data_IF_908326249387
#
_entry.id   IF_908326249387
#
_cell.length_a   1.000
_cell.length_b   1.000
_cell.length_c   1.000
_cell.angle_alpha   90.00
_cell.angle_beta   90.00
_cell.angle_gamma   90.00
#
_symmetry.space_group_name_H-M   'P 1'
#
loop_
_entity.id
_entity.type
_entity.pdbx_description
1 polymer ?
#
# COMPACT_ATOMS: atom_id res chain seq x y z
N UNK A 1 -22.46 10.68 13.82
CA UNK A 1 -21.65 9.49 13.65
C UNK A 1 -22.21 8.64 12.29
N UNK A 2 -21.76 8.21 11.24
CA UNK A 2 -22.29 7.29 10.51
C UNK A 2 -21.60 5.86 10.82
N UNK A 3 -23.39 5.60 10.46
CA UNK A 3 -23.19 3.84 10.68
C UNK A 3 -21.81 3.08 9.99
N UNK A 4 -21.37 2.59 10.70
CA UNK A 4 -20.17 1.70 10.40
C UNK A 4 -20.41 0.65 9.17
N UNK A 5 -20.18 0.47 7.67
CA UNK A 5 -20.90 -1.00 7.22
C UNK A 5 -20.20 -1.72 7.58
N UNK A 6 -19.25 -1.86 7.88
CA UNK A 6 -18.60 -2.70 8.24
C UNK A 6 -18.05 -3.20 10.05
N UNK A 7 -17.44 -4.16 10.04
CA UNK A 7 -17.70 -4.89 11.24
C UNK A 7 -15.97 -4.77 11.77
N UNK A 8 -15.55 -4.66 10.89
CA UNK A 8 -13.73 -4.46 11.13
C UNK A 8 -13.28 -3.94 9.48
N UNK A 9 -12.20 -3.18 9.53
CA UNK A 9 -11.19 -2.47 8.85
C UNK A 9 -10.11 -3.27 8.13
N UNK A 10 -9.48 -3.36 6.95
CA UNK A 10 -8.18 -3.20 7.40
C UNK A 10 -7.61 -2.63 5.87
N UNK A 11 -6.58 -2.14 5.93
CA UNK A 11 -6.06 -0.87 4.89
C UNK A 11 -4.04 -1.21 5.07
N UNK A 12 -4.25 -0.95 3.35
CA UNK A 12 -2.81 -1.37 2.83
C UNK A 12 -2.41 0.36 2.93
N UNK A 13 -0.91 0.54 3.00
CA UNK A 13 -0.42 1.89 3.55
C UNK A 13 0.13 2.90 2.11
N UNK A 14 1.42 2.18 1.16
CA UNK A 14 1.37 2.82 0.08
C UNK A 14 0.71 3.16 -1.28
N UNK A 15 0.39 3.87 -1.55
CA UNK A 15 -0.79 4.59 -2.81
C UNK A 15 -2.40 4.36 -2.50
N UNK A 16 -2.68 4.12 -0.99
CA UNK A 16 -3.91 4.20 -0.41
C UNK A 16 -4.02 5.57 0.60
N UNK A 17 -3.33 4.92 2.10
CA UNK A 17 -3.47 6.08 3.04
C UNK A 17 -2.31 7.42 2.54
N UNK A 18 -1.35 6.91 2.19
CA UNK A 18 -0.35 7.58 2.43
C UNK A 18 0.27 7.80 0.93
N UNK A 19 1.20 8.88 0.24
CA UNK A 19 2.37 8.87 -0.46
C UNK A 19 3.09 9.66 -0.19
N UNK A 20 4.34 9.69 -1.15
CA UNK A 20 5.51 10.52 -0.61
C UNK A 20 6.04 11.88 -1.95
N UNK A 21 6.37 12.33 -1.67
CA UNK A 21 6.89 13.57 -2.20
C UNK A 21 7.85 13.26 -3.57
N UNK A 22 7.21 13.28 -4.58
CA UNK A 22 7.86 13.34 -6.11
C UNK A 22 9.58 13.19 -5.94
N UNK A 23 10.27 14.17 -5.43
CA UNK A 23 11.48 13.91 -5.16
C UNK A 23 12.14 13.00 -5.20
N UNK A 24 11.56 12.43 -3.53
CA UNK A 24 12.33 11.49 -2.72
C UNK A 24 12.46 10.16 -3.99
N UNK A 25 11.19 10.07 -4.36
CA UNK A 25 11.29 8.58 -5.92
C UNK A 25 11.98 8.49 -6.80
N UNK A 26 12.52 10.10 -7.23
CA UNK A 26 13.74 10.86 -8.36
C UNK A 26 15.14 10.00 -7.85
N UNK A 27 14.76 10.82 -6.29
CA UNK A 27 16.58 10.16 -5.45
C UNK A 27 16.63 8.85 -5.33
N UNK A 28 15.60 8.18 -4.93
CA UNK A 28 15.47 6.58 -4.97
C UNK A 28 16.22 6.07 -5.73
N UNK A 29 15.07 6.34 -7.45
CA UNK A 29 15.63 5.68 -8.46
C UNK A 29 17.24 6.52 -9.07
N UNK A 30 17.50 7.29 -9.02
CA UNK A 30 18.78 7.86 -9.03
C UNK A 30 20.09 6.93 -8.42
N UNK A 31 19.38 6.80 -7.35
CA UNK A 31 20.60 6.37 -6.27
C UNK A 31 20.23 4.58 -6.97
N UNK A 32 19.24 4.08 -7.10
CA UNK A 32 19.49 2.72 -7.79
C UNK A 32 20.05 2.64 -8.59
N UNK A 33 19.54 3.73 -9.77
CA UNK A 33 20.49 3.57 -11.40
C UNK A 33 21.79 3.60 -11.30
N UNK A 34 22.46 3.96 -10.21
CA UNK A 34 23.42 4.20 -10.13
C UNK A 34 24.23 3.19 -9.61
N UNK A 35 23.81 2.14 -8.96
CA UNK A 35 24.58 1.17 -8.19
C UNK A 35 24.05 0.12 -9.05
N UNK A 36 22.98 -0.24 -10.15
CA UNK A 36 22.96 -0.91 -11.86
C UNK A 36 23.21 -0.53 -12.54
N UNK A 37 23.97 0.53 -12.72
CA UNK A 37 24.31 1.00 -13.96
C UNK A 37 23.09 1.12 -15.19
N UNK A 38 21.85 2.22 -14.63
CA UNK A 38 20.82 2.64 -15.28
C UNK A 38 19.99 3.07 -15.18
N UNK A 39 19.99 4.09 -15.95
CA UNK A 39 19.51 5.80 -15.85
C UNK A 39 17.63 5.33 -16.00
N UNK A 40 17.34 5.55 -14.84
CA UNK A 40 15.65 5.98 -14.95
C UNK A 40 15.34 7.06 -15.28
N UNK A 41 13.98 7.37 -16.30
CA UNK A 41 13.41 8.33 -16.13
C UNK A 41 12.49 8.46 -15.08
N UNK A 42 11.93 10.54 -14.50
CA UNK A 42 11.53 10.49 -13.97
C UNK A 42 9.56 9.30 -13.85
N UNK A 43 9.43 9.43 -15.26
CA UNK A 43 7.82 8.92 -15.69
C UNK A 43 8.49 7.33 -15.29
N UNK A 44 9.59 6.60 -15.69
CA UNK A 44 10.03 5.19 -15.01
C UNK A 44 9.84 4.89 -13.51
N UNK A 45 10.57 5.80 -12.86
CA UNK A 45 10.67 6.35 -11.26
C UNK A 45 9.14 6.09 -10.87
N UNK A 46 8.32 7.06 -11.38
CA UNK A 46 6.79 7.02 -11.07
C UNK A 46 6.20 5.83 -11.40
N UNK A 47 6.24 4.79 -12.27
CA UNK A 47 5.16 4.12 -12.99
C UNK A 47 5.76 2.50 -12.10
N UNK A 48 7.13 2.59 -11.67
CA UNK A 48 7.53 1.34 -10.89
C UNK A 48 7.04 1.66 -9.36
N UNK A 49 7.45 2.76 -9.12
CA UNK A 49 6.74 3.37 -7.40
C UNK A 49 5.25 3.10 -7.43
N UNK A 50 4.23 3.77 -8.00
CA UNK A 50 3.24 3.73 -7.69
C UNK A 50 2.56 2.18 -9.30
N UNK A 51 3.36 1.16 -8.88
CA UNK A 51 2.39 0.05 -10.05
C UNK A 51 1.58 0.56 -11.13
N UNK A 52 1.87 2.13 -12.09
CA UNK A 52 1.68 1.54 -12.91
C UNK A 52 1.88 0.99 -14.18
N UNK A 53 1.34 0.93 -15.52
CA UNK A 53 1.45 0.38 -16.27
C UNK A 53 1.23 -0.86 -16.44
N UNK A 54 0.89 -1.99 -15.75
CA UNK A 54 0.47 -3.10 -15.13
C UNK A 54 1.42 -3.30 -14.41
N UNK A 55 2.51 -4.66 -14.22
CA UNK A 55 3.58 -5.54 -13.30
C UNK A 55 4.54 -4.48 -13.44
N UNK A 56 5.01 -4.81 -12.07
CA UNK A 56 6.60 -3.52 -12.00
C UNK A 56 7.53 -4.52 -12.37
N UNK A 57 6.90 -5.81 -12.51
CA UNK A 57 8.51 -7.14 -13.22
C UNK A 57 8.22 -6.98 -14.98
N UNK A 58 7.21 -6.97 -14.83
CA UNK A 58 7.36 -6.94 -16.47
C UNK A 58 7.80 -5.49 -17.19
N UNK A 59 7.39 -4.13 -16.62
CA UNK A 59 7.98 -3.31 -17.04
C UNK A 59 9.53 -3.38 -16.53
N UNK A 60 9.89 -4.09 -15.76
CA UNK A 60 11.75 -3.68 -15.41
C UNK A 60 12.23 -4.72 -16.89
N UNK A 61 11.96 -5.94 -16.74
CA UNK A 61 11.83 -7.00 -17.74
C UNK A 61 12.22 -6.10 -19.32
N UNK A 62 11.03 -5.15 -19.50
CA UNK A 62 10.63 -4.92 -20.94
C UNK A 62 11.98 -3.62 -20.77
N UNK A 63 12.42 -3.03 -20.12
CA UNK A 63 13.43 -1.76 -20.09
C UNK A 63 14.87 -2.53 -19.97
N UNK A 64 14.93 -4.00 -19.60
CA UNK A 64 15.91 -4.46 -19.95
C UNK A 64 17.09 -5.05 -18.68
N UNK A 65 15.96 -4.06 -17.55
CA UNK A 65 16.78 -4.21 -16.30
C UNK A 65 16.82 -5.77 -15.30
N UNK A 66 17.55 -6.16 -15.06
CA UNK A 66 17.37 -7.27 -13.94
C UNK A 66 16.17 -7.23 -12.43
N UNK A 67 15.16 -7.87 -12.82
CA UNK A 67 14.52 -7.89 -11.34
C UNK A 67 15.18 -8.20 -10.12
N UNK A 68 15.50 -8.86 -9.77
CA UNK A 68 16.27 -9.45 -8.71
C UNK A 68 17.47 -8.25 -7.98
N UNK A 69 18.34 -8.22 -8.87
CA UNK A 69 19.32 -6.64 -8.93
C UNK A 69 18.67 -5.54 -8.99
N UNK A 70 17.78 -5.32 -9.43
CA UNK A 70 16.61 -4.06 -9.32
C UNK A 70 16.01 -4.03 -7.51
N UNK A 71 15.57 -4.72 -7.25
CA UNK A 71 14.79 -5.17 -6.04
C UNK A 71 16.27 -5.14 -4.51
N UNK A 72 17.35 -5.71 -5.03
CA UNK A 72 18.08 -5.82 -3.84
C UNK A 72 18.97 -4.32 -3.63
N UNK A 73 19.18 -3.44 -5.07
CA UNK A 73 19.31 -1.83 -4.67
C UNK A 73 18.46 -1.51 -3.78
N UNK A 74 17.33 -1.35 -4.52
CA UNK A 74 15.95 -0.31 -4.52
C UNK A 74 15.97 -0.67 -2.28
N UNK A 75 15.64 -1.79 -2.01
CA UNK A 75 15.74 -2.09 -0.89
C UNK A 75 16.71 -1.46 0.08
N UNK A 76 18.13 -1.64 -0.81
CA UNK A 76 19.48 -1.38 -0.07
C UNK A 76 19.20 0.27 -0.06
N UNK A 77 18.66 0.86 -0.66
CA UNK A 77 18.75 2.74 -0.75
C UNK A 77 17.49 3.45 0.19
N UNK A 78 16.65 2.40 0.57
CA UNK A 78 15.01 3.04 1.24
C UNK A 78 16.11 3.39 3.00
N UNK A 79 15.60 4.35 3.44
CA UNK A 79 15.86 4.98 4.69
C UNK A 79 14.95 5.20 5.55
N UNK A 80 14.45 4.80 6.38
CA UNK A 80 13.42 4.90 7.15
C UNK A 80 13.11 6.33 7.59
N UNK A 81 14.25 7.30 7.93
CA UNK A 81 14.04 8.62 8.62
C UNK A 81 13.93 9.09 6.80
N UNK A 82 14.32 9.30 6.13
CA UNK A 82 14.62 10.18 4.54
C UNK A 82 12.96 9.63 3.98
N UNK A 83 12.39 8.41 4.50
CA UNK A 83 11.34 7.72 4.36
C UNK A 83 9.96 9.01 4.20
N UNK A 84 10.34 8.58 6.03
CA UNK A 84 9.32 8.85 6.59
C UNK A 84 9.19 10.77 6.93
N UNK A 85 10.39 11.42 6.49
CA UNK A 85 10.13 12.96 6.42
C UNK A 85 10.06 13.38 4.38
N UNK A 86 9.67 12.69 4.07
CA UNK A 86 9.39 12.70 2.06
C UNK A 86 7.64 12.25 2.01
N UNK A 87 7.10 11.62 3.48
CA UNK A 87 6.17 10.69 3.31
C UNK A 87 4.58 11.89 3.60
N UNK A 88 3.55 11.79 3.06
CA UNK A 88 2.16 12.55 3.30
C UNK A 88 1.70 11.41 3.64
N UNK A 89 0.44 12.52 4.83
CA UNK A 89 -1.21 11.34 4.54
C UNK A 89 -2.33 12.24 3.27
N UNK A 90 -2.77 11.12 2.54
CA UNK A 90 -3.79 12.32 1.65
C UNK A 90 -4.75 12.25 2.96
N UNK A 91 -5.65 13.57 2.22
CA UNK A 91 -6.44 14.58 3.36
C UNK A 91 -8.02 13.34 3.06
N UNK A 92 -8.09 12.45 2.32
CA UNK A 92 -9.21 11.67 2.51
C UNK A 92 -8.79 10.25 3.39
N UNK A 93 -7.87 10.07 4.20
CA UNK A 93 -7.48 8.65 4.65
C UNK A 93 -7.86 9.63 6.67
N UNK A 94 -7.83 10.96 6.66
CA UNK A 94 -7.95 11.20 7.75
C UNK A 94 -9.46 10.55 8.89
N UNK A 95 -10.21 10.52 7.99
CA UNK A 95 -11.75 9.42 8.57
C UNK A 95 -11.36 8.05 9.27
N UNK A 96 -10.43 7.88 8.53
CA UNK A 96 -9.81 6.12 9.31
C UNK A 96 -9.06 6.47 11.04
N UNK A 97 -8.54 7.33 11.27
CA UNK A 97 -8.33 7.43 12.76
C UNK A 97 -9.61 7.71 13.15
N UNK A 98 -11.05 7.70 12.82
CA UNK A 98 -11.76 7.71 13.85
C UNK A 98 -12.78 6.53 13.88
N UNK A 99 -12.66 5.72 13.14
CA UNK A 99 -13.25 4.24 13.17
C UNK A 99 -12.83 3.67 14.79
N UNK A 100 -14.29 3.68 14.95
CA UNK A 100 -14.94 2.41 16.40
C UNK A 100 -14.56 1.26 15.72
N UNK A 101 -14.42 0.59 14.74
CA UNK A 101 -14.46 -0.75 14.64
C UNK A 101 -12.54 -1.14 14.60
N UNK A 102 -12.72 -2.40 14.48
CA UNK A 102 -11.36 -2.86 14.59
C UNK A 102 -10.58 -2.31 13.44
N UNK A 103 -9.65 -1.91 13.46
CA UNK A 103 -8.91 -1.39 12.19
C UNK A 103 -7.23 -1.41 11.97
N UNK A 104 -7.04 -2.80 11.11
CA UNK A 104 -5.51 -3.11 10.75
C UNK A 104 -4.71 -2.46 9.47
N UNK A 105 -3.77 -2.32 10.04
CA UNK A 105 -2.59 -2.26 8.55
C UNK A 105 -2.39 -3.84 8.27
N UNK A 106 -2.15 -3.46 7.04
CA UNK A 106 -1.69 -4.96 5.88
C UNK A 106 -0.77 -4.60 4.66
N UNK A 107 0.51 -3.90 5.04
CA UNK A 107 1.47 -3.75 3.87
C UNK A 107 2.49 -4.25 3.39
N UNK A 108 3.04 -4.25 2.00
CA UNK A 108 4.05 -4.56 1.43
C UNK A 108 5.42 -3.74 2.27
N UNK A 109 5.43 -2.79 2.44
CA UNK A 109 6.64 -1.98 2.92
C UNK A 109 7.40 -2.76 4.50
N UNK A 110 8.55 -2.72 4.32
CA UNK A 110 9.41 -3.20 5.27
C UNK A 110 9.09 -2.63 6.72
N UNK A 111 9.35 -3.41 7.39
CA UNK A 111 8.93 -2.60 8.93
C UNK A 111 9.83 -1.30 9.58
N UNK A 112 10.95 -1.29 9.08
CA UNK A 112 12.01 -0.68 9.49
C UNK A 112 11.17 0.80 8.32
N UNK A 113 10.70 0.72 7.49
CA UNK A 113 10.38 2.13 7.06
C UNK A 113 8.97 1.75 7.63
N UNK A 114 8.14 0.98 7.68
CA UNK A 114 6.41 1.66 7.82
C UNK A 114 6.74 2.62 9.60
N UNK A 115 7.47 1.47 10.80
CA UNK A 115 7.32 2.30 11.84
C UNK A 115 7.61 3.72 11.69
N UNK A 116 8.79 4.24 11.58
CA UNK A 116 8.95 5.58 11.38
C UNK A 116 8.00 6.49 10.42
N UNK A 117 7.72 5.72 9.07
CA UNK A 117 6.57 6.77 8.86
C UNK A 117 4.88 7.09 9.55
N UNK A 118 4.62 5.70 10.21
CA UNK A 118 3.54 5.82 11.05
C UNK A 118 3.66 6.61 12.29
N UNK A 119 5.10 6.54 12.66
CA UNK A 119 5.75 7.84 13.95
C UNK A 119 5.75 9.18 13.36
N UNK A 120 5.83 9.49 12.65
CA UNK A 120 6.25 10.70 11.60
C UNK A 120 4.72 11.17 11.39
N UNK A 121 3.93 10.76 10.72
CA UNK A 121 2.94 11.16 10.60
C UNK A 121 1.21 11.27 11.86
N UNK A 122 1.92 10.32 12.95
CA UNK A 122 1.35 10.09 14.39
C UNK A 122 -0.47 9.74 14.13
N UNK A 123 0.00 8.46 13.22
CA UNK A 123 -1.19 7.43 12.51
C UNK A 123 -1.07 6.04 13.30
N UNK A 124 0.02 6.19 14.00
CA UNK A 124 -0.02 4.90 14.45
C UNK A 124 -0.86 4.19 15.20
N UNK A 125 -1.84 5.28 16.02
CA UNK A 125 -2.57 4.68 16.97
C UNK A 125 -3.69 4.48 16.50
N UNK A 126 -4.09 4.84 14.98
CA UNK A 126 -5.05 4.27 13.93
C UNK A 126 -5.80 3.14 14.12
N UNK A 127 -4.29 2.03 14.39
CA UNK A 127 -4.43 0.45 14.11
C UNK A 127 -4.25 -0.07 15.23
N UNK A 128 -5.40 -0.78 15.08
CA UNK A 128 -5.42 -2.25 16.76
C UNK A 128 -4.21 -3.38 16.22
N UNK A 129 -4.03 -3.90 14.57
CA UNK A 129 -2.30 -4.65 14.45
C UNK A 129 -1.82 -4.07 12.99
N UNK A 130 -0.44 -4.24 13.41
CA UNK A 130 0.07 -3.73 11.59
C UNK A 130 1.04 -4.96 11.21
N UNK A 131 0.56 -5.54 10.37
CA UNK A 131 1.84 -6.55 9.66
C UNK A 131 2.33 -5.94 8.01
N UNK A 132 3.60 -5.61 8.60
CA UNK A 132 4.42 -5.60 7.48
C UNK A 132 4.65 -7.45 6.79
N UNK A 133 4.29 -7.66 5.32
CA UNK A 133 4.47 -8.28 4.80
C UNK A 133 6.22 -9.28 4.38
N UNK A 134 5.81 -10.74 4.57
CA UNK A 134 7.38 -11.20 4.66
C UNK A 134 7.33 -12.38 3.94
N UNK A 135 8.40 -13.19 3.91
CA UNK A 135 7.95 -14.29 3.56
C UNK A 135 7.88 -15.37 4.11
N UNK A 136 7.83 -14.83 5.55
CA UNK A 136 7.01 -15.45 6.74
C UNK A 136 5.02 -15.52 7.41
N UNK A 137 5.33 -14.20 6.87
CA UNK A 137 3.62 -13.73 6.71
C UNK A 137 2.87 -13.91 5.65
N UNK A 138 3.60 -14.37 4.84
CA UNK A 138 2.58 -14.05 3.08
C UNK A 138 2.76 -12.77 2.62
N UNK A 139 2.52 -12.74 1.17
CA UNK A 139 2.12 -11.65 0.37
C UNK A 139 0.62 -11.47 0.01
N UNK A 140 0.99 -10.05 -0.03
CA UNK A 140 -0.79 -9.75 -0.68
C UNK A 140 -0.48 -10.45 -2.18
N UNK A 141 -1.44 -11.28 -3.18
CA UNK A 141 -2.93 -11.80 -2.34
C UNK A 141 -3.00 -12.57 -1.54
N UNK A 142 -2.13 -13.59 -1.12
CA UNK A 142 -1.90 -14.29 0.04
C UNK A 142 -3.32 -13.86 1.45
N UNK A 143 -4.34 -14.56 1.96
CA UNK A 143 -5.05 -13.86 2.90
C UNK A 143 -4.66 -13.59 4.05
N UNK A 144 -2.88 -15.17 4.20
CA UNK A 144 -2.62 -14.85 5.64
C UNK A 144 -2.23 -13.65 6.55
N UNK A 145 -1.41 -12.66 6.12
CA UNK A 145 -1.39 -11.47 6.72
C UNK A 145 -2.33 -10.69 6.90
N UNK A 146 -3.47 -10.74 6.36
CA UNK A 146 -4.91 -10.07 6.54
C UNK A 146 -5.86 -10.71 7.83
N UNK A 147 -5.29 -12.09 7.93
CA UNK A 147 -6.05 -13.28 8.78
C UNK A 147 -4.86 -12.69 10.24
N UNK A 148 -3.37 -12.64 10.02
CA UNK A 148 -3.17 -12.55 11.13
C UNK A 148 -3.04 -11.27 11.93
N UNK A 149 -3.43 -10.10 11.00
CA UNK A 149 -3.58 -8.44 11.70
C UNK A 149 -4.85 -8.70 12.01
N UNK A 150 -5.88 -9.32 11.56
CA UNK A 150 -7.21 -9.31 11.93
C UNK A 150 -7.29 -10.15 13.56
N UNK A 151 -6.85 -11.12 13.42
CA UNK A 151 -6.45 -12.06 14.40
C UNK A 151 -5.87 -11.35 15.79
N UNK A 152 -4.96 -10.52 15.53
CA UNK A 152 -4.23 -9.92 16.40
C UNK A 152 -4.97 -8.48 17.10
N UNK A 153 -5.80 -8.16 16.25
CA UNK A 153 -7.02 -6.90 16.65
C UNK A 153 -8.34 -7.66 17.19
N UNK A 154 -8.18 -9.01 17.27
CA UNK A 154 -9.55 -9.41 17.90
C UNK A 154 -10.95 -9.61 17.18
N UNK A 155 -10.79 -9.18 15.95
CA UNK A 155 -11.50 -8.86 14.73
C UNK A 155 -11.81 -10.99 14.02
N UNK A 156 -12.54 -11.31 15.24
CA UNK A 156 -13.26 -12.70 14.82
C UNK A 156 -14.73 -12.69 14.28
N UNK A 157 -14.78 -12.69 12.79
CA UNK A 157 -15.91 -12.67 12.10
C UNK A 157 -16.69 -11.03 11.79
N UNK A 158 -18.24 -11.23 11.69
CA UNK A 158 -18.33 -10.47 10.94
C UNK A 158 -18.12 -9.56 9.19
N UNK A 159 -18.65 -8.70 9.06
CA UNK A 159 -18.24 -8.32 7.71
C UNK A 159 -17.50 -7.08 7.68
N UNK A 160 -16.33 -7.81 7.16
CA UNK A 160 -15.06 -6.16 6.99
C UNK A 160 -14.74 -6.06 5.27
N UNK A 161 -13.47 -5.59 5.10
CA UNK A 161 -13.50 -4.86 4.45
C UNK A 161 -12.06 -4.06 3.85
N UNK A 162 -10.88 -4.77 2.96
CA UNK A 162 -9.87 -4.32 2.47
C UNK A 162 -9.56 -3.11 1.46
N UNK A 163 -8.96 -2.64 2.07
CA UNK A 163 -9.12 -0.95 1.20
C UNK A 163 -7.32 -1.01 0.74
N UNK A 164 -7.27 -0.40 -0.52
CA UNK A 164 -6.12 -0.82 -1.42
C UNK A 164 -5.87 -0.09 -2.33
N UNK A 165 -4.50 0.01 -3.20
CA UNK A 165 -4.53 0.81 -4.66
C UNK A 165 -4.33 -0.39 -5.43
N UNK A 166 -4.23 -1.54 -5.20
CA UNK A 166 -3.66 -2.68 -6.32
C UNK A 166 -4.37 -3.74 -6.32
N UNK A 167 -4.29 -4.58 -7.06
CA UNK A 167 -4.72 -5.85 -7.58
C UNK A 167 -4.20 -7.09 -6.55
N UNK A 168 -3.65 -7.21 -5.92
CA UNK A 168 -3.18 -7.73 -4.91
C UNK A 168 -3.71 -7.35 -3.76
N UNK A 169 -4.56 -5.89 -3.15
CA UNK A 169 -5.23 -6.15 -2.13
C UNK A 169 -6.21 -6.48 -2.13
N UNK A 170 -6.89 -6.72 -3.34
CA UNK A 170 -8.69 -6.89 -3.44
C UNK A 170 -8.29 -8.48 -3.65
N UNK A 171 -7.84 -9.13 -4.29
CA UNK A 171 -6.79 -10.51 -4.19
C UNK A 171 -7.16 -11.02 -2.89
N UNK A 172 -6.22 -10.17 -1.76
CA UNK A 172 -6.12 -10.80 -0.81
C UNK A 172 -7.57 -10.64 0.38
N UNK A 173 -7.89 -9.08 -0.19
CA UNK A 173 -9.31 -9.45 0.77
C UNK A 173 -10.62 -10.47 0.33
N UNK A 174 -10.30 -10.86 -1.30
CA UNK A 174 -11.44 -12.00 -1.38
C UNK A 174 -11.27 -13.12 -0.52
N UNK A 175 -9.69 -13.31 -0.84
CA UNK A 175 -8.82 -14.71 -0.46
C UNK A 175 -9.33 -15.12 0.75
N UNK A 176 -9.17 -13.43 1.94
CA UNK A 176 -9.66 -13.73 3.41
C UNK A 176 -10.94 -13.37 3.32
N UNK A 177 -12.02 -13.50 2.73
CA UNK A 177 -13.45 -13.57 3.13
C UNK A 177 -14.08 -12.51 3.25
N UNK A 178 -13.28 -11.32 2.69
CA UNK A 178 -13.39 -9.66 2.84
C UNK A 178 -14.54 -9.16 1.97
N UNK A 179 -14.91 -8.48 1.33
CA UNK A 179 -15.26 -7.23 0.64
C UNK A 179 -13.60 -6.37 0.39
N UNK A 180 -13.32 -6.52 -0.98
CA UNK A 180 -12.44 -5.76 -1.51
C UNK A 180 -12.35 -4.22 -1.82
N UNK A 181 -12.08 -2.97 -1.31
CA UNK A 181 -12.09 -1.97 -1.76
C UNK A 181 -11.08 -1.13 -2.68
N UNK A 182 -11.06 -0.82 -3.69
CA UNK A 182 -9.69 -0.48 -5.03
C UNK A 182 -10.35 1.09 -4.80
N UNK A 183 -9.12 1.60 -4.37
CA UNK A 183 -8.67 3.00 -4.64
C UNK A 183 -7.85 3.43 -5.78
N UNK A 184 -8.60 4.38 -6.33
CA UNK A 184 -7.37 4.77 -7.49
C UNK A 184 -6.86 6.25 -7.44
N UNK A 185 -5.83 6.12 -6.95
CA UNK A 185 -5.00 7.55 -7.38
C UNK A 185 -4.87 8.07 -8.24
N UNK A 186 -4.37 7.63 -9.37
CA UNK A 186 -3.60 7.29 -10.54
C UNK A 186 -4.28 7.76 -11.77
N UNK A 187 -5.35 7.03 -11.92
CA UNK A 187 -6.46 7.06 -12.95
C UNK A 187 -6.32 5.64 -13.73
N UNK A 188 -7.25 5.35 -14.30
CA UNK A 188 -7.30 3.73 -14.88
C UNK A 188 -6.07 4.04 -15.96
N UNK A 189 -6.08 4.91 -17.21
CA UNK A 189 -5.74 4.89 -17.95
C UNK A 189 -4.22 4.67 -17.96
N UNK A 190 -3.81 5.39 -16.45
CA UNK A 190 -2.39 5.11 -16.26
C UNK A 190 -2.10 3.89 -15.22
N UNK A 191 -3.30 3.25 -14.89
CA UNK A 191 -2.90 2.09 -13.82
C UNK A 191 -2.37 0.61 -15.03
N UNK A 192 -2.88 1.06 -16.37
CA UNK A 192 -2.49 -0.65 -17.41
C UNK A 192 -3.35 -1.47 -17.05
N UNK A 193 -4.01 -1.43 -16.14
CA UNK A 193 -4.83 -2.98 -16.08
C UNK A 193 -5.96 -2.54 -15.29
N UNK A 194 -6.83 -3.37 -15.68
CA UNK A 194 -8.52 -2.80 -14.86
C UNK A 194 -8.47 -3.59 -13.10
N UNK A 195 -8.77 -3.09 -12.31
CA UNK A 195 -8.99 -3.45 -11.23
C UNK A 195 -10.15 -3.77 -10.76
N UNK A 196 -10.66 -4.73 -10.55
CA UNK A 196 -11.93 -4.88 -9.95
C UNK A 196 -12.25 -5.07 -8.67
N UNK A 197 -13.33 -4.24 -8.00
CA UNK A 197 -13.67 -4.72 -6.60
C UNK A 197 -14.62 -4.95 -6.24
N UNK A 198 -14.91 -5.10 -5.01
CA UNK A 198 -16.85 -4.75 -4.48
C UNK A 198 -17.13 -3.23 -4.48
N UNK A 199 -15.82 -2.32 -3.99
CA UNK A 199 -15.74 -1.06 -4.85
C UNK A 199 -14.82 -0.43 -4.92
N UNK A 200 -14.92 0.66 -5.79
CA UNK A 200 -14.42 1.67 -6.43
C UNK A 200 -14.17 2.30 -5.91
N UNK A 201 -13.05 3.56 -5.48
CA UNK A 201 -12.96 4.35 -4.59
C UNK A 201 -11.85 5.47 -6.05
N UNK A 202 -12.70 6.54 -5.84
CA UNK A 202 -11.23 7.73 -5.79
C UNK A 202 -11.09 8.11 -4.69
N UNK A 203 -11.39 8.19 -3.86
CA UNK A 203 -10.83 8.24 -2.41
C UNK A 203 -11.42 7.43 -1.55
N UNK A 204 -10.46 7.90 0.03
CA UNK A 204 -10.88 6.35 0.95
C UNK A 204 -12.30 6.80 1.48
N UNK A 205 -12.53 8.28 1.92
CA UNK A 205 -13.67 8.82 2.77
C UNK A 205 -14.98 7.97 2.28
N UNK A 206 -15.07 8.21 0.59
CA UNK A 206 -16.41 7.50 -0.08
C UNK A 206 -16.50 6.33 0.60
N UNK A 207 -16.06 5.94 1.41
CA UNK A 207 -16.24 4.38 1.83
C UNK A 207 -16.96 4.19 3.13
N UNK A 208 -17.15 5.69 4.39
CA UNK A 208 -17.66 6.00 5.04
C UNK A 208 -18.90 6.81 4.54
N UNK A 209 -19.23 7.33 3.46
CA UNK A 209 -20.54 8.24 2.78
C UNK A 209 -21.22 7.19 3.32
N UNK A 210 -22.61 7.36 3.61
CA UNK A 210 -24.04 6.98 3.31
C UNK A 210 -24.86 6.73 2.45
#
# INVERSE_FOLDING_TARGET
MAASTYDHYAFDLDGTLIDVDPAYIHDIFDQVGDRIGYGFTDEQAATIWHGLGGFRDDQLAEWGVDREEFWTAFHAEEDGRARAEATFLHDDATPVGDLEAPTVLVTHCQRHLTDPVLDHLDIRDWFDAVVCCTEETGWKPDPEPVHMALGAAGANGGRGVLVGDGPQDVGAAWNAGLDGAHVERHGHERRGICVVGDHRLERVDELFEP
#
